data_IF_592299038735
#
_entry.id   IF_592299038735
#
_cell.length_a   1.000
_cell.length_b   1.000
_cell.length_c   1.000
_cell.angle_alpha   90.00
_cell.angle_beta   90.00
_cell.angle_gamma   90.00
#
_symmetry.space_group_name_H-M   'P 1'
#
loop_
_entity.id
_entity.type
_entity.pdbx_description
1 polymer ?
#
# COMPACT_ATOMS: atom_id res chain seq x y z
N UNK A 1 -14.72 11.53 -7.78
CA UNK A 1 -13.88 12.21 -6.26
C UNK A 1 -13.49 12.99 -6.89
N UNK A 2 -13.41 14.09 -5.87
CA UNK A 2 -13.03 15.13 -6.18
C UNK A 2 -10.95 15.03 -5.48
N UNK A 3 -10.53 15.92 -6.28
CA UNK A 3 -9.24 15.87 -6.02
C UNK A 3 -8.65 17.04 -5.41
N UNK A 4 -8.46 16.94 -4.45
CA UNK A 4 -7.69 18.49 -4.19
C UNK A 4 -5.86 18.19 -3.81
N UNK A 5 -5.50 19.28 -4.41
CA UNK A 5 -3.61 19.20 -4.67
C UNK A 5 -3.15 20.28 -3.56
N UNK A 6 -2.08 19.90 -2.97
CA UNK A 6 -1.83 21.06 -1.64
C UNK A 6 -0.50 20.81 -1.54
N UNK A 7 0.53 21.52 -1.88
CA UNK A 7 2.23 21.64 -1.42
C UNK A 7 2.07 21.81 0.14
N UNK A 8 2.62 20.39 0.35
CA UNK A 8 3.22 20.33 1.98
C UNK A 8 3.99 21.23 2.52
N UNK A 9 4.56 22.35 3.46
CA UNK A 9 5.55 23.17 3.87
C UNK A 9 5.49 22.56 5.48
N UNK A 10 6.46 21.70 5.35
CA UNK A 10 6.77 20.59 6.68
C UNK A 10 8.07 21.60 7.50
N UNK A 11 8.82 20.63 8.65
CA UNK A 11 9.59 20.84 8.97
C UNK A 11 10.30 19.22 8.70
N UNK A 12 11.60 19.62 8.86
CA UNK A 12 12.57 18.39 8.69
C UNK A 12 11.49 16.60 9.33
N UNK A 13 11.66 17.10 10.66
CA UNK A 13 10.80 15.78 11.17
C UNK A 13 9.47 15.41 10.46
N UNK A 14 8.81 16.19 9.65
CA UNK A 14 7.72 15.81 9.02
C UNK A 14 7.77 14.86 7.53
N UNK A 15 8.81 15.26 7.12
CA UNK A 15 9.00 14.57 5.67
C UNK A 15 9.35 13.79 6.11
N UNK A 16 10.45 13.33 7.45
CA UNK A 16 10.80 12.00 7.55
C UNK A 16 9.56 10.90 8.19
N UNK A 17 8.97 11.61 8.72
CA UNK A 17 7.43 10.65 9.32
C UNK A 17 7.30 10.21 7.79
N UNK A 18 7.03 11.12 7.13
CA UNK A 18 6.08 10.85 5.72
C UNK A 18 7.01 10.14 4.69
N UNK A 19 8.18 10.28 4.86
CA UNK A 19 8.93 9.24 3.84
C UNK A 19 8.66 7.57 4.97
N UNK A 20 8.86 7.37 6.50
CA UNK A 20 9.01 6.48 6.79
C UNK A 20 8.13 5.80 6.41
N UNK A 21 6.53 6.51 6.46
CA UNK A 21 5.02 5.90 6.12
C UNK A 21 5.15 5.14 4.72
N UNK A 22 5.65 6.02 3.38
CA UNK A 22 5.61 5.45 2.53
C UNK A 22 7.11 4.12 2.41
N UNK A 23 7.63 4.41 2.70
CA UNK A 23 8.34 2.79 2.82
C UNK A 23 7.79 2.04 3.22
N UNK A 24 6.87 2.09 4.03
CA UNK A 24 6.12 0.85 4.97
C UNK A 24 5.13 0.46 4.57
N UNK A 25 4.49 1.61 3.21
CA UNK A 25 3.54 1.16 2.33
C UNK A 25 4.73 0.35 1.70
N UNK A 26 5.47 0.38 0.36
CA UNK A 26 6.14 0.23 0.04
C UNK A 26 6.29 -1.38 0.27
N UNK A 27 6.85 -1.78 1.77
CA UNK A 27 7.31 -2.73 2.01
C UNK A 27 6.12 -3.94 2.36
N UNK A 28 4.74 -3.30 2.48
CA UNK A 28 3.36 -4.36 2.28
C UNK A 28 3.33 -4.91 1.47
N UNK A 29 3.24 -3.72 -0.20
CA UNK A 29 3.19 -3.94 -1.13
C UNK A 29 4.15 -4.99 -2.00
N UNK A 30 5.47 -4.58 -1.57
CA UNK A 30 6.22 -5.88 -2.03
C UNK A 30 5.85 -7.19 -1.22
N UNK A 31 5.93 -7.76 -0.08
CA UNK A 31 5.10 -8.64 0.58
C UNK A 31 4.42 -9.01 0.14
N UNK A 32 2.82 -8.67 -0.04
CA UNK A 32 2.15 -8.93 -0.57
C UNK A 32 1.89 -9.60 -1.72
N UNK A 33 2.32 -8.92 -2.81
CA UNK A 33 2.76 -9.28 -4.35
C UNK A 33 3.86 -10.68 -4.09
N UNK A 34 4.92 -10.62 -2.87
CA UNK A 34 5.83 -11.82 -2.59
C UNK A 34 4.75 -12.94 -2.59
N UNK A 35 3.71 -12.97 -1.37
CA UNK A 35 3.11 -13.74 -0.72
C UNK A 35 2.32 -14.49 -1.72
N UNK A 36 1.48 -13.28 -2.95
CA UNK A 36 0.52 -14.00 -4.05
C UNK A 36 1.65 -14.74 -4.87
N UNK A 37 2.75 -14.54 -5.39
CA UNK A 37 3.96 -15.28 -5.70
C UNK A 37 4.18 -16.92 -5.56
N UNK A 38 4.03 -16.55 -4.23
CA UNK A 38 4.77 -17.89 -3.56
C UNK A 38 3.73 -19.26 -3.10
N UNK A 39 2.50 -18.17 -3.44
CA UNK A 39 1.20 -19.54 -2.83
C UNK A 39 -0.16 -19.13 -3.93
N UNK A 40 0.37 -18.87 -5.08
CA UNK A 40 -0.70 -18.66 -6.35
C UNK A 40 -2.31 -18.84 -6.46
N UNK A 41 -2.70 -17.74 -6.43
CA UNK A 41 -4.58 -18.32 -6.25
C UNK A 41 -4.85 -17.61 -4.73
N UNK A 42 -3.81 -16.70 -3.88
CA UNK A 42 -4.46 -15.90 -2.61
C UNK A 42 -5.66 -15.30 -2.69
N UNK A 43 -6.49 -15.12 -2.08
CA UNK A 43 -7.82 -14.19 -2.18
C UNK A 43 -7.28 -12.41 -1.62
N UNK A 44 -7.96 -11.70 -1.50
CA UNK A 44 -7.74 -10.55 -1.32
C UNK A 44 -7.79 -10.51 0.61
N UNK A 45 -8.94 -11.12 1.06
CA UNK A 45 -8.74 -12.14 2.40
C UNK A 45 -7.21 -12.18 3.14
N UNK A 46 -6.60 -13.10 2.48
CA UNK A 46 -5.49 -13.54 3.06
C UNK A 46 -4.35 -12.42 2.75
N UNK A 47 -4.24 -11.62 1.93
CA UNK A 47 -3.74 -10.50 2.18
C UNK A 47 -3.74 -9.56 3.01
N UNK A 48 -5.14 -9.31 3.55
CA UNK A 48 -5.21 -8.77 4.61
C UNK A 48 -4.77 -8.93 5.92
N UNK A 49 -5.26 -10.37 6.05
CA UNK A 49 -4.32 -11.45 7.09
C UNK A 49 -3.24 -11.18 7.65
N UNK A 50 -2.07 -11.36 6.17
CA UNK A 50 -0.82 -10.99 5.72
C UNK A 50 -0.09 -9.50 6.58
N UNK A 51 -0.98 -8.21 6.47
CA UNK A 51 -1.02 -7.18 6.95
C UNK A 51 -0.85 -7.05 8.93
N UNK A 52 -1.56 -8.18 9.15
CA UNK A 52 -1.62 -8.04 10.72
C UNK A 52 -0.37 -8.70 11.29
N UNK A 53 -0.33 -9.89 10.81
CA UNK A 53 1.24 -10.69 10.46
C UNK A 53 2.57 -9.84 10.42
N UNK A 54 2.22 -8.91 9.60
CA UNK A 54 3.68 -8.30 9.50
C UNK A 54 3.38 -6.90 10.63
N UNK A 55 2.68 -6.13 10.85
CA UNK A 55 2.14 -5.13 11.68
C UNK A 55 2.62 -5.99 13.50
N UNK A 56 2.50 -7.36 13.58
CA UNK A 56 2.94 -7.74 14.88
C UNK A 56 4.46 -8.32 14.69
N UNK A 57 4.75 -8.44 13.67
CA UNK A 57 6.17 -9.20 13.39
C UNK A 57 7.04 -7.77 13.50
N UNK A 58 7.21 -6.74 12.77
CA UNK A 58 7.88 -5.34 12.14
C UNK A 58 7.18 -4.10 13.52
N UNK A 59 7.89 -3.98 14.10
CA UNK A 59 7.00 -3.01 15.45
C UNK A 59 6.84 -1.35 14.40
N UNK A 60 7.76 -1.13 13.40
CA UNK A 60 7.78 -0.08 12.55
C UNK A 60 6.45 -0.11 11.77
N UNK A 61 6.16 -1.14 11.19
CA UNK A 61 4.73 -1.43 10.40
C UNK A 61 3.33 -0.97 11.01
N UNK A 62 3.32 -1.42 12.34
CA UNK A 62 2.47 -1.29 13.60
C UNK A 62 2.57 0.00 14.15
N UNK A 63 3.12 0.93 13.68
CA UNK A 63 2.82 2.37 13.95
C UNK A 63 2.37 2.90 12.89
N UNK A 64 2.18 2.16 11.22
CA UNK A 64 1.35 2.81 10.71
C UNK A 64 -0.68 1.57 11.15
N UNK A 65 -1.58 2.66 10.74
CA UNK A 65 -3.36 2.00 11.25
C UNK A 65 -3.20 0.97 10.01
N UNK A 66 -3.90 -0.17 10.97
CA UNK A 66 -4.77 -1.46 10.43
C UNK A 66 -5.19 -1.16 9.11
N UNK A 67 -5.64 0.36 9.01
CA UNK A 67 -6.49 0.82 7.51
C UNK A 67 -5.57 0.67 6.59
N UNK A 68 -4.77 1.74 6.66
CA UNK A 68 -3.63 2.03 5.45
C UNK A 68 -3.09 1.17 5.18
N UNK A 69 -2.31 0.21 6.80
CA UNK A 69 -2.05 -1.43 6.01
C UNK A 69 -2.79 -2.25 4.56
N UNK A 70 -4.06 -2.34 5.07
CA UNK A 70 -4.93 -3.08 4.55
C UNK A 70 -4.99 -2.39 2.91
N UNK A 71 -5.15 -1.43 3.01
CA UNK A 71 -5.32 -0.81 1.72
C UNK A 71 -4.06 -0.50 0.58
N UNK A 72 -2.99 -0.64 1.46
CA UNK A 72 -1.80 -0.71 0.29
C UNK A 72 -1.55 -2.72 0.05
N UNK A 73 -2.08 -3.53 0.83
CA UNK A 73 -2.32 -4.74 0.42
C UNK A 73 -3.44 -5.36 -0.56
N UNK A 74 -4.19 -4.27 -0.37
CA UNK A 74 -5.66 -4.21 -1.34
C UNK A 74 -5.21 -3.61 -2.95
N UNK A 75 -4.62 -2.49 -2.69
CA UNK A 75 -3.46 -2.19 -4.06
C UNK A 75 -2.61 -3.16 -4.84
N UNK A 76 -2.12 -3.89 -4.01
CA UNK A 76 -1.33 -5.35 -4.06
C UNK A 76 -2.03 -5.91 -5.51
N UNK A 77 -3.24 -6.74 -4.91
CA UNK A 77 -4.11 -7.00 -5.09
C UNK A 77 -5.10 -6.73 -6.42
N UNK A 78 -5.16 -5.35 -6.32
CA UNK A 78 -5.99 -4.92 -7.83
C UNK A 78 -4.98 -4.90 -8.59
N UNK A 79 -3.72 -4.86 -8.88
CA UNK A 79 -2.45 -4.78 -9.88
C UNK A 79 -2.67 -6.37 -10.46
N UNK A 80 -2.78 -6.98 -9.62
CA UNK A 80 -2.64 -8.59 -9.62
C UNK A 80 -3.91 -9.02 -10.67
N UNK A 81 -5.32 -8.65 -9.92
CA UNK A 81 -6.74 -8.79 -10.43
C UNK A 81 -6.61 -8.04 -11.84
N UNK A 82 -5.85 -6.76 -11.55
CA UNK A 82 -5.84 -5.60 -12.90
C UNK A 82 -5.19 -6.88 -14.21
N UNK A 83 -3.46 -7.22 -13.70
CA UNK A 83 -3.29 -8.54 -14.83
C UNK A 83 -3.99 -9.34 -15.58
N UNK A 84 -4.77 -9.75 -15.06
CA UNK A 84 -5.31 -11.32 -15.16
C UNK A 84 -6.62 -10.83 -15.90
N UNK A 85 -7.05 -9.85 -15.35
CA UNK A 85 -8.10 -9.32 -16.27
C UNK A 85 -7.92 -8.92 -17.59
N UNK A 86 -7.10 -7.87 -17.51
CA UNK A 86 -6.45 -7.38 -19.05
C UNK A 86 -6.08 -8.68 -19.80
N UNK A 87 -5.69 -10.29 -19.54
CA UNK A 87 -5.43 -11.11 -20.01
C UNK A 87 -5.91 -11.74 -20.55
N UNK A 88 -7.71 -12.19 -19.31
CA UNK A 88 -8.52 -12.56 -20.11
C UNK A 88 -9.46 -11.91 -20.84
N UNK A 89 -9.35 -10.53 -21.14
CA UNK A 89 -10.01 -9.55 -21.50
C UNK A 89 -9.56 -9.60 -23.30
N UNK A 90 -8.25 -10.40 -23.12
CA UNK A 90 -7.01 -9.96 -24.46
C UNK A 90 -7.32 -8.42 -25.06
N UNK A 91 -7.00 -7.69 -24.70
CA UNK A 91 -7.11 -6.44 -24.88
C UNK A 91 -5.84 -5.35 -25.48
N UNK A 92 -6.19 -5.21 -26.29
CA UNK A 92 -4.95 -4.77 -27.52
C UNK A 92 -3.73 -4.59 -26.58
N UNK A 93 -4.09 -3.57 -24.91
CA UNK A 93 -3.17 -2.77 -24.96
C UNK A 93 -2.62 -4.07 -23.46
N UNK A 94 -1.20 -4.43 -23.79
CA UNK A 94 -0.91 -5.58 -22.16
C UNK A 94 -0.13 -4.64 -21.49
N UNK A 95 -1.09 -5.28 -20.31
CA UNK A 95 -0.46 -4.50 -18.62
C UNK A 95 0.50 -6.16 -18.59
N UNK A 96 1.71 -4.93 -18.08
CA UNK A 96 2.96 -6.07 -17.24
C UNK A 96 2.79 -6.53 -16.28
N UNK A 97 3.56 -7.74 -15.82
CA UNK A 97 3.62 -8.69 -15.16
C UNK A 97 3.90 -7.69 -13.71
N UNK A 98 3.09 -7.79 -12.73
CA UNK A 98 3.12 -6.79 -11.62
C UNK A 98 4.59 -6.80 -10.72
N UNK A 99 5.57 -6.25 -10.81
CA UNK A 99 6.93 -6.29 -10.56
C UNK A 99 7.46 -5.59 -8.51
N UNK A 100 8.46 -5.80 -8.03
CA UNK A 100 8.75 -5.62 -6.80
C UNK A 100 9.09 -4.13 -7.01
N UNK A 101 8.22 -2.91 -6.39
CA UNK A 101 8.85 -1.80 -6.31
C UNK A 101 10.01 -1.02 -5.64
N UNK A 102 10.90 -0.44 -6.24
CA UNK A 102 12.16 -0.04 -5.75
C UNK A 102 11.63 1.43 -4.78
N UNK A 103 10.67 2.28 -5.12
CA UNK A 103 10.59 3.43 -4.62
C UNK A 103 8.82 3.07 -4.16
N UNK A 104 8.76 3.94 -3.27
CA UNK A 104 7.21 4.18 -2.81
C UNK A 104 6.99 5.56 -2.81
N UNK A 105 5.99 6.38 -3.68
CA UNK A 105 5.40 7.69 -4.00
C UNK A 105 3.63 8.19 -3.08
N UNK A 106 3.31 6.93 -2.23
CA UNK A 106 2.36 7.52 -1.49
C UNK A 106 2.01 6.95 -0.40
N UNK A 107 1.10 6.85 0.50
CA UNK A 107 0.71 6.45 1.56
C UNK A 107 -1.14 6.87 1.06
N UNK A 108 -1.83 6.01 2.01
CA UNK A 108 -3.52 6.68 2.04
C UNK A 108 -3.44 6.80 3.78
N UNK A 109 -4.27 7.93 3.67
CA UNK A 109 -4.07 8.83 5.10
C UNK A 109 -5.65 8.15 5.21
N UNK A 110 -6.34 7.32 6.30
CA UNK A 110 -8.25 7.60 6.23
C UNK A 110 -8.03 7.87 7.82
N UNK A 111 -9.45 7.95 8.10
CA UNK A 111 -9.27 8.67 9.11
C UNK A 111 -9.40 8.50 10.54
N UNK A 112 -8.89 7.29 10.85
CA UNK A 112 -7.92 7.14 12.39
C UNK A 112 -6.44 6.99 11.73
N UNK A 113 -5.46 6.83 12.60
CA UNK A 113 -4.59 6.42 12.50
C UNK A 113 -3.38 8.57 12.67
N UNK A 114 -1.84 7.60 11.96
CA UNK A 114 -0.87 8.60 11.89
C UNK A 114 -1.27 10.30 11.64
N UNK A 115 -1.12 10.93 13.15
CA UNK A 115 -1.85 12.32 13.08
C UNK A 115 -0.63 13.49 12.49
N UNK A 116 -0.87 13.90 10.92
CA UNK A 116 0.23 14.42 10.46
C UNK A 116 0.02 15.86 10.54
N UNK A 117 -1.44 16.77 11.18
CA UNK A 117 -1.59 17.56 11.95
C UNK A 117 -2.34 17.32 13.04
N UNK A 118 -2.59 18.22 14.42
CA UNK A 118 -3.44 18.02 15.27
C UNK A 118 -5.10 18.43 15.16
N UNK A 119 -5.24 18.86 13.99
CA UNK A 119 -6.79 19.23 13.60
C UNK A 119 -7.32 18.67 12.16
N UNK A 120 -8.15 17.78 12.04
CA UNK A 120 -8.80 17.59 10.81
C UNK A 120 -9.32 18.56 9.97
N UNK A 121 -8.75 18.93 8.96
CA UNK A 121 -9.39 20.18 7.97
C UNK A 121 -10.52 19.93 7.95
#
# INVERSE_FOLDING_TARGET
MLVLEAKLKGKQGQYNALNEAICTTLFIWNKALRHWEDKQGVSNNIQQKLCAVLAEAFTWVGELNSMALGADADKAFLAIKGFYGYRQAKKPVQVGYPQFGEWGDSVEYKSFGWKLAKENI
#
